data_IF_927769871380
#
_entry.id   IF_927769871380
#
_cell.length_a   1.000
_cell.length_b   1.000
_cell.length_c   1.000
_cell.angle_alpha   90.00
_cell.angle_beta   90.00
_cell.angle_gamma   90.00
#
_symmetry.space_group_name_H-M   'P 1'
#
loop_
_entity.id
_entity.type
_entity.pdbx_description
1 polymer ?
#
# COMPACT_ATOMS: atom_id res chain seq x y z
N UNK A 1 -18.91 25.85 14.24
CA UNK A 1 -19.07 24.60 13.34
C UNK A 1 -18.51 25.03 12.07
N UNK A 2 -17.06 24.50 11.99
CA UNK A 2 -16.65 24.07 10.37
C UNK A 2 -17.02 22.89 10.09
N UNK A 3 -17.79 22.92 8.77
CA UNK A 3 -17.63 21.41 8.04
C UNK A 3 -16.36 20.69 8.04
N UNK A 4 -16.58 19.74 8.19
CA UNK A 4 -15.16 19.07 8.17
C UNK A 4 -15.21 18.90 7.17
N UNK A 5 -14.01 19.45 6.05
CA UNK A 5 -14.11 18.56 4.60
C UNK A 5 -13.44 17.73 4.29
N UNK A 6 -14.41 15.92 3.79
CA UNK A 6 -13.97 15.43 3.99
C UNK A 6 -13.43 15.39 2.28
N UNK A 7 -12.62 14.96 2.19
CA UNK A 7 -11.76 14.78 0.95
C UNK A 7 -13.01 13.22 0.08
N UNK A 8 -13.19 13.69 -1.21
CA UNK A 8 -13.73 12.42 -2.04
C UNK A 8 -12.53 11.92 -3.02
N UNK A 9 -12.48 10.79 -2.95
CA UNK A 9 -12.14 10.36 -4.09
C UNK A 9 -12.80 9.29 -5.19
N UNK A 10 -14.20 10.12 -5.18
CA UNK A 10 -14.97 10.13 -6.68
C UNK A 10 -14.37 9.93 -7.98
N UNK A 11 -13.72 11.49 -7.99
CA UNK A 11 -13.53 11.60 -9.61
C UNK A 11 -11.53 11.82 -9.32
N UNK A 12 -10.92 11.70 -10.34
CA UNK A 12 -9.15 11.57 -10.69
C UNK A 12 -9.30 13.34 -10.21
N UNK A 13 -9.98 14.20 -10.80
CA UNK A 13 -9.84 15.76 -10.17
C UNK A 13 -9.99 15.69 -8.23
N UNK A 14 -11.01 15.51 -7.66
CA UNK A 14 -11.17 15.46 -6.63
C UNK A 14 -9.69 14.47 -5.45
N UNK A 15 -9.28 12.80 -6.31
CA UNK A 15 -8.51 12.57 -5.81
C UNK A 15 -6.62 13.56 -5.73
N UNK A 16 -6.70 14.27 -7.28
CA UNK A 16 -5.48 14.87 -7.31
C UNK A 16 -5.34 15.93 -6.31
N UNK A 17 -6.59 16.97 -6.32
CA UNK A 17 -6.56 18.15 -4.96
C UNK A 17 -6.17 17.51 -3.89
N UNK A 18 -7.18 16.19 -3.20
CA UNK A 18 -6.51 15.63 -1.83
C UNK A 18 -4.99 15.73 -1.60
N UNK A 19 -4.46 14.50 -2.68
CA UNK A 19 -2.97 14.56 -2.64
C UNK A 19 -2.37 15.82 -3.15
N UNK A 20 -2.92 16.76 -3.88
CA UNK A 20 -2.05 18.03 -3.58
C UNK A 20 -2.10 18.97 -2.45
N UNK A 21 -3.02 18.99 -1.71
CA UNK A 21 -3.20 19.75 -0.58
C UNK A 21 -2.47 18.72 1.34
N UNK A 22 -2.64 17.25 0.93
CA UNK A 22 -1.47 16.60 1.87
C UNK A 22 -0.30 17.10 0.98
N UNK A 23 0.08 17.10 0.41
CA UNK A 23 1.55 17.64 0.32
C UNK A 23 1.96 19.07 -0.01
N UNK A 24 1.46 20.09 0.01
CA UNK A 24 1.35 21.18 0.10
C UNK A 24 1.15 21.47 1.83
N UNK A 25 0.62 20.78 2.75
CA UNK A 25 0.72 20.39 4.09
C UNK A 25 2.29 19.75 4.70
N UNK A 26 2.41 18.59 4.15
CA UNK A 26 3.84 17.83 4.22
C UNK A 26 5.31 18.83 3.64
N UNK A 27 4.99 19.81 2.99
CA UNK A 27 6.45 20.12 2.72
C UNK A 27 6.77 21.20 3.83
N UNK A 28 6.37 21.97 4.16
CA UNK A 28 7.01 22.86 5.52
C UNK A 28 7.70 22.40 6.37
N UNK A 29 7.50 21.08 6.54
CA UNK A 29 8.16 19.83 7.33
C UNK A 29 8.74 18.52 6.84
N UNK A 30 8.64 18.49 5.59
CA UNK A 30 10.04 17.10 4.96
C UNK A 30 11.26 16.67 5.09
N UNK A 31 11.86 18.02 5.09
CA UNK A 31 12.91 18.01 5.12
C UNK A 31 13.31 17.87 6.78
N UNK A 32 12.26 18.50 7.39
CA UNK A 32 13.02 18.23 9.23
C UNK A 32 12.51 16.99 9.81
N UNK A 33 11.77 16.21 9.58
CA UNK A 33 10.90 15.17 9.96
C UNK A 33 10.42 13.94 9.25
N UNK A 34 9.92 14.22 8.04
CA UNK A 34 9.30 13.22 7.26
C UNK A 34 10.68 12.35 6.42
N UNK A 35 11.60 12.88 5.63
CA UNK A 35 12.48 12.30 4.92
C UNK A 35 13.64 11.70 5.57
N UNK A 36 14.23 12.35 6.80
CA UNK A 36 15.00 11.73 7.60
C UNK A 36 15.01 10.51 7.74
N UNK A 37 16.18 9.54 7.94
CA UNK A 37 16.13 8.37 7.82
C UNK A 37 16.26 8.20 9.20
N UNK A 38 15.80 7.56 10.30
CA UNK A 38 15.73 7.97 12.16
C UNK A 38 16.90 7.80 12.51
N UNK A 39 18.08 7.32 12.28
CA UNK A 39 19.48 7.48 12.92
C UNK A 39 20.28 8.84 12.16
N UNK A 40 19.72 9.39 11.27
CA UNK A 40 20.26 10.94 10.97
C UNK A 40 19.55 12.07 11.58
N UNK A 41 18.26 11.67 11.65
CA UNK A 41 17.39 12.25 12.74
C UNK A 41 17.63 12.50 14.30
N UNK A 42 18.44 11.61 14.78
CA UNK A 42 18.98 12.00 16.01
C UNK A 42 20.41 12.79 15.85
N UNK A 43 21.72 11.79 14.62
CA UNK A 43 22.68 12.09 14.69
C UNK A 43 23.14 13.92 14.17
N UNK A 44 21.87 14.35 13.38
CA UNK A 44 21.89 15.96 13.24
C UNK A 44 21.10 16.67 14.18
N UNK A 45 20.22 16.30 14.97
CA UNK A 45 19.92 17.04 16.08
C UNK A 45 18.56 17.42 15.42
N UNK A 46 17.99 16.53 14.35
CA UNK A 46 16.99 17.13 13.12
C UNK A 46 15.04 17.71 14.50
N UNK A 47 15.18 17.13 15.92
CA UNK A 47 14.27 17.26 16.60
C UNK A 47 14.36 18.86 17.12
N UNK A 48 15.46 19.87 16.99
CA UNK A 48 15.79 21.33 17.33
C UNK A 48 14.54 21.74 16.53
N UNK A 49 14.54 21.41 15.15
CA UNK A 49 13.56 21.92 13.74
C UNK A 49 12.00 21.98 14.22
N UNK A 50 11.85 21.35 15.52
CA UNK A 50 10.28 20.99 15.58
C UNK A 50 10.13 22.18 16.61
N UNK A 51 9.07 22.56 16.54
CA UNK A 51 8.12 23.14 17.53
C UNK A 51 8.43 23.34 18.85
N UNK A 52 9.19 24.27 19.58
CA UNK A 52 9.82 23.83 21.37
C UNK A 52 8.36 23.45 21.91
N UNK A 53 7.54 24.54 21.90
CA UNK A 53 5.77 24.24 22.46
C UNK A 53 5.63 22.60 22.16
N UNK A 54 5.86 21.92 21.24
CA UNK A 54 5.50 21.11 20.77
C UNK A 54 6.21 19.97 21.73
N UNK A 55 7.67 19.80 21.49
CA UNK A 55 8.48 19.18 22.33
C UNK A 55 8.32 18.90 24.14
N UNK A 56 7.93 20.50 24.19
CA UNK A 56 7.88 20.63 26.12
C UNK A 56 6.93 19.89 26.42
N UNK A 57 5.71 20.12 25.45
CA UNK A 57 4.36 19.93 25.76
C UNK A 57 4.14 17.74 26.24
N UNK A 58 4.99 17.50 24.36
CA UNK A 58 4.86 16.29 24.15
C UNK A 58 5.52 15.12 24.98
N UNK A 59 6.91 15.77 25.64
CA UNK A 59 8.11 14.88 26.61
C UNK A 59 7.66 14.98 27.80
N UNK A 60 6.25 15.76 28.49
CA UNK A 60 5.56 15.37 29.66
C UNK A 60 4.61 14.73 29.48
N UNK A 61 3.91 14.23 28.22
CA UNK A 61 2.85 13.55 27.91
C UNK A 61 3.24 12.29 28.32
N UNK A 62 2.12 11.29 29.58
CA UNK A 62 2.14 9.54 29.34
C UNK A 62 1.81 9.40 27.83
N UNK A 63 2.96 8.16 27.64
CA UNK A 63 3.00 7.34 26.44
C UNK A 63 1.54 7.16 25.87
N UNK A 64 0.90 6.44 26.73
CA UNK A 64 -0.99 6.36 26.64
C UNK A 64 -1.48 7.27 25.69
N UNK A 65 -1.19 8.80 25.76
CA UNK A 65 -2.08 9.87 25.01
C UNK A 65 -0.74 9.99 23.87
N UNK A 66 0.18 9.75 23.72
CA UNK A 66 1.14 9.77 22.61
C UNK A 66 0.31 9.31 21.02
N UNK A 67 0.33 7.62 21.99
CA UNK A 67 0.23 6.52 20.55
C UNK A 67 -1.40 7.02 20.41
N UNK A 68 -2.34 8.13 20.85
CA UNK A 68 -3.56 8.41 20.40
C UNK A 68 -3.24 9.30 19.34
N UNK A 69 -2.17 10.22 19.63
CA UNK A 69 -2.14 11.44 18.33
C UNK A 69 -2.65 11.05 16.72
N UNK A 70 -2.33 9.76 16.19
CA UNK A 70 -2.46 9.02 14.87
C UNK A 70 -4.23 9.00 14.81
N UNK A 71 -5.04 9.05 15.50
CA UNK A 71 -6.21 8.94 15.94
C UNK A 71 -6.67 10.12 15.70
N UNK A 72 -6.30 11.41 15.59
CA UNK A 72 -6.52 12.62 16.13
C UNK A 72 -6.59 12.79 17.17
N UNK A 73 -6.79 12.42 18.42
CA UNK A 73 -7.01 12.64 19.91
C UNK A 73 -5.85 13.53 20.15
N UNK A 74 -6.83 15.04 20.47
CA UNK A 74 -5.98 16.52 21.67
C UNK A 74 -6.42 16.40 22.94
N UNK A 75 -5.33 17.19 23.31
CA UNK A 75 -5.75 17.25 24.64
C UNK A 75 -5.51 18.42 25.29
N UNK A 76 -6.49 19.56 26.25
CA UNK A 76 -7.34 20.48 26.48
C UNK A 76 -6.16 21.57 26.44
N UNK A 77 -5.00 20.69 27.11
CA UNK A 77 -3.60 21.54 27.73
C UNK A 77 -2.84 21.69 26.53
N UNK A 78 -2.98 20.72 25.45
CA UNK A 78 -1.95 21.10 24.34
C UNK A 78 -2.00 22.49 23.92
N UNK A 79 -0.67 22.64 23.06
CA UNK A 79 -0.81 23.65 22.52
C UNK A 79 -1.74 24.63 21.70
N UNK A 80 -2.20 25.10 20.84
CA UNK A 80 -3.17 25.60 20.18
C UNK A 80 -2.82 24.92 18.54
N UNK A 81 -1.46 25.35 18.00
CA UNK A 81 -0.75 25.02 17.29
C UNK A 81 -0.70 23.44 16.57
N UNK A 82 -0.09 22.51 18.00
CA UNK A 82 -0.53 21.17 18.15
C UNK A 82 -1.14 20.45 17.83
N UNK A 83 -2.70 21.00 17.86
CA UNK A 83 -4.39 20.35 18.38
C UNK A 83 -4.43 21.02 16.63
N UNK A 84 -3.99 22.28 16.11
CA UNK A 84 -4.95 22.58 14.80
C UNK A 84 -3.83 21.43 13.67
N UNK A 85 -2.34 21.11 14.03
CA UNK A 85 -1.43 20.32 13.21
C UNK A 85 -2.27 19.05 13.32
N UNK A 86 -2.31 18.39 14.57
CA UNK A 86 -3.17 16.80 14.50
C UNK A 86 -5.08 17.16 13.76
N UNK A 87 -5.49 17.94 14.22
CA UNK A 87 -6.75 17.38 13.46
C UNK A 87 -6.64 18.32 11.86
N UNK A 88 -6.03 18.93 11.82
CA UNK A 88 -5.66 19.06 10.14
C UNK A 88 -5.31 17.91 9.12
N UNK A 89 -3.88 17.16 9.87
CA UNK A 89 -3.32 15.77 9.31
C UNK A 89 -4.96 15.20 9.25
N UNK A 90 -5.64 14.73 10.34
CA UNK A 90 -6.69 13.85 10.98
C UNK A 90 -7.76 14.23 9.67
N UNK A 91 -7.84 15.33 9.36
CA UNK A 91 -9.27 15.47 8.29
C UNK A 91 -8.86 15.61 6.69
N UNK A 92 -6.99 15.45 6.46
CA UNK A 92 -6.51 14.77 5.10
C UNK A 92 -6.45 13.02 5.37
N UNK A 93 -6.83 12.24 6.21
CA UNK A 93 -6.77 10.91 6.20
C UNK A 93 -7.57 10.57 5.60
N UNK A 94 -7.44 9.36 4.53
CA UNK A 94 -7.75 8.69 3.36
C UNK A 94 -9.16 8.57 4.69
N UNK A 95 -10.56 8.75 3.60
CA UNK A 95 -11.76 7.91 4.20
C UNK A 95 -11.68 6.06 3.89
N UNK A 96 -11.83 5.74 5.00
CA UNK A 96 -11.65 4.12 5.17
C UNK A 96 -13.28 4.04 5.56
N UNK A 97 -14.01 4.12 4.75
CA UNK A 97 -15.58 3.23 4.62
C UNK A 97 -14.72 2.03 4.55
N UNK A 98 -15.32 1.32 5.06
CA UNK A 98 -15.52 -0.07 5.10
C UNK A 98 -16.42 -0.67 4.25
N UNK A 99 -16.04 -0.64 2.95
CA UNK A 99 -17.03 -1.22 1.21
C UNK A 99 -16.82 -2.64 1.69
N UNK A 100 -17.85 -3.41 1.33
CA UNK A 100 -18.65 -4.06 1.19
C UNK A 100 -17.64 -4.71 -0.21
N UNK A 101 -16.41 -5.92 -0.13
CA UNK A 101 -15.64 -6.15 -1.06
C UNK A 101 -16.97 -6.67 -2.10
N UNK A 102 -17.98 -7.30 -1.73
CA UNK A 102 -19.03 -7.85 -2.97
C UNK A 102 -19.86 -6.52 -3.89
N UNK A 103 -19.88 -6.00 -3.17
CA UNK A 103 -20.37 -4.64 -3.68
C UNK A 103 -19.35 -3.65 -4.54
N UNK A 104 -18.20 -3.83 -3.94
CA UNK A 104 -16.93 -2.79 -4.54
C UNK A 104 -16.36 -3.81 -5.75
N UNK A 105 -16.40 -4.98 -6.00
CA UNK A 105 -15.33 -6.23 -6.74
C UNK A 105 -17.01 -7.00 -6.84
N UNK A 106 -17.55 -6.46 -7.66
CA UNK A 106 -18.39 -7.95 -8.02
C UNK A 106 -18.34 -8.86 -9.15
N UNK A 107 -18.18 -9.97 -8.57
CA UNK A 107 -17.70 -11.43 -9.06
C UNK A 107 -16.40 -11.40 -8.66
N UNK A 108 -15.84 -10.99 -7.93
CA UNK A 108 -14.48 -11.53 -7.08
C UNK A 108 -14.85 -12.53 -6.80
N UNK A 109 -13.90 -13.88 -7.16
CA UNK A 109 -14.01 -15.19 -6.51
C UNK A 109 -12.52 -15.34 -6.56
N UNK A 110 -12.01 -15.45 -5.52
CA UNK A 110 -10.71 -16.28 -4.96
C UNK A 110 -10.57 -17.65 -5.51
N UNK A 111 -9.56 -18.15 -5.94
CA UNK A 111 -9.25 -19.51 -6.08
C UNK A 111 -7.67 -20.09 -5.64
N UNK A 112 -8.11 -21.33 -5.04
CA UNK A 112 -6.97 -21.51 -4.44
C UNK A 112 -5.93 -22.19 -5.37
N UNK A 113 -4.79 -21.59 -5.28
CA UNK A 113 -3.37 -22.02 -5.93
C UNK A 113 -3.05 -23.36 -6.37
N UNK A 114 -3.01 -23.64 -7.46
CA UNK A 114 -2.32 -24.83 -8.56
C UNK A 114 -1.29 -24.98 -7.21
N UNK A 115 -0.75 -26.50 -6.81
CA UNK A 115 0.70 -26.81 -6.19
C UNK A 115 1.43 -26.44 -6.89
N UNK A 116 1.62 -26.43 -8.02
CA UNK A 116 2.73 -25.97 -8.73
C UNK A 116 3.11 -24.60 -9.44
N UNK A 117 1.86 -23.98 -8.87
CA UNK A 117 2.53 -22.13 -9.16
C UNK A 117 2.50 -21.78 -7.66
N UNK A 118 1.62 -22.82 -6.69
CA UNK A 118 2.19 -22.22 -5.15
C UNK A 118 3.51 -22.73 -4.34
N UNK A 119 4.46 -23.49 -5.33
CA UNK A 119 5.72 -24.10 -4.96
C UNK A 119 6.60 -23.06 -4.61
N UNK A 120 7.01 -23.20 -3.20
CA UNK A 120 7.86 -22.34 -2.23
C UNK A 120 7.09 -21.71 -1.81
N UNK A 121 5.87 -21.41 -1.53
CA UNK A 121 5.23 -20.31 -0.92
C UNK A 121 4.92 -20.71 0.23
N UNK A 122 5.03 -20.02 1.73
CA UNK A 122 4.98 -20.38 2.93
C UNK A 122 3.02 -20.05 3.19
N UNK A 123 2.39 -20.80 4.24
CA UNK A 123 1.03 -20.77 4.00
C UNK A 123 0.69 -18.97 4.13
N UNK A 124 1.27 -18.25 4.42
CA UNK A 124 0.77 -17.01 4.43
C UNK A 124 1.01 -16.07 3.38
N UNK A 125 2.18 -16.67 2.76
CA UNK A 125 2.33 -15.79 1.32
C UNK A 125 1.44 -16.45 0.23
N UNK A 126 1.01 -17.88 0.52
CA UNK A 126 0.19 -18.29 -0.47
C UNK A 126 -0.76 -17.39 -0.40
N UNK A 127 -1.37 -17.48 0.83
CA UNK A 127 -3.36 -16.95 1.06
C UNK A 127 -3.19 -15.22 0.72
N UNK A 128 -2.07 -14.58 0.97
CA UNK A 128 -1.69 -13.35 0.48
C UNK A 128 -2.03 -12.86 -1.11
N UNK A 129 -1.32 -14.21 -1.80
CA UNK A 129 -1.39 -14.30 -3.28
C UNK A 129 -2.23 -14.15 -3.87
N UNK A 130 -3.24 -15.47 -2.78
CA UNK A 130 -4.28 -15.42 -3.28
C UNK A 130 -5.41 -14.78 -3.66
N UNK A 131 -5.72 -14.13 -2.52
CA UNK A 131 -6.45 -12.59 -2.64
C UNK A 131 -6.05 -11.88 -3.58
N UNK A 132 -4.94 -11.33 -3.45
CA UNK A 132 -4.33 -10.16 -4.44
C UNK A 132 -4.73 -10.45 -5.85
N UNK A 133 -4.40 -11.62 -5.99
CA UNK A 133 -4.73 -11.86 -7.73
C UNK A 133 -5.97 -11.94 -8.04
N UNK A 134 -7.19 -12.33 -7.01
CA UNK A 134 -8.27 -12.19 -7.84
C UNK A 134 -8.74 -10.68 -7.25
N UNK A 135 -8.38 -9.80 -6.45
CA UNK A 135 -8.77 -8.48 -6.75
C UNK A 135 -7.64 -8.00 -8.25
N UNK A 136 -6.84 -8.39 -8.44
CA UNK A 136 -6.26 -7.86 -9.41
C UNK A 136 -6.57 -8.11 -10.83
N UNK A 137 -7.20 -9.80 -10.75
CA UNK A 137 -7.74 -10.29 -12.13
C UNK A 137 -8.80 -9.22 -12.14
N UNK A 138 -9.50 -9.15 -11.23
CA UNK A 138 -11.24 -8.46 -11.22
C UNK A 138 -11.07 -7.21 -11.70
N UNK A 139 -10.24 -6.29 -11.27
CA UNK A 139 -10.05 -4.76 -11.36
C UNK A 139 -9.07 -4.63 -12.92
N UNK A 140 -8.78 -5.61 -13.51
CA UNK A 140 -8.18 -5.96 -14.86
C UNK A 140 -9.28 -6.03 -15.83
N UNK A 141 -10.02 -7.15 -15.73
CA UNK A 141 -11.30 -7.31 -16.41
C UNK A 141 -12.37 -5.92 -16.59
N UNK A 142 -12.12 -5.59 -15.74
CA UNK A 142 -12.93 -4.84 -15.03
C UNK A 142 -12.73 -3.45 -16.39
N UNK A 143 -11.36 -3.00 -16.06
CA UNK A 143 -10.68 -1.99 -17.02
C UNK A 143 -10.23 -2.65 -18.58
N UNK A 144 -10.94 -3.47 -18.87
CA UNK A 144 -10.19 -4.12 -20.03
C UNK A 144 -8.69 -4.06 -20.12
N UNK A 145 -8.08 -4.12 -19.14
CA UNK A 145 -6.76 -3.87 -19.52
C UNK A 145 -5.71 -5.03 -20.03
N UNK A 146 -4.96 -4.22 -21.25
CA UNK A 146 -4.33 -5.39 -21.81
C UNK A 146 -2.87 -6.03 -21.27
N UNK A 147 -2.44 -5.54 -20.58
CA UNK A 147 -1.24 -6.01 -19.63
C UNK A 147 -1.20 -5.26 -18.16
N UNK A 148 -1.25 -6.19 -17.09
CA UNK A 148 -0.57 -5.90 -15.93
C UNK A 148 0.72 -5.50 -15.60
N UNK A 149 1.07 -4.75 -15.22
CA UNK A 149 2.87 -3.90 -14.71
C UNK A 149 3.19 -4.52 -12.96
N UNK A 150 3.57 -5.49 -12.79
CA UNK A 150 3.68 -6.05 -10.90
C UNK A 150 5.27 -5.36 -10.95
N UNK A 151 5.25 -4.07 -10.11
CA UNK A 151 6.65 -3.10 -9.48
C UNK A 151 6.60 -3.71 -8.42
N UNK A 152 8.10 -4.25 -8.10
CA UNK A 152 9.00 -4.55 -6.93
C UNK A 152 8.28 -5.94 -7.24
N UNK A 153 8.20 -6.72 -8.14
CA UNK A 153 7.22 -7.93 -8.28
C UNK A 153 7.94 -9.18 -7.11
N UNK A 154 9.50 -8.89 -7.08
CA UNK A 154 10.38 -9.48 -6.16
C UNK A 154 10.50 -11.18 -6.92
N UNK A 155 10.24 -12.23 -6.44
CA UNK A 155 10.39 -14.02 -6.66
C UNK A 155 9.11 -14.26 -7.75
N UNK A 156 8.55 -13.31 -7.82
CA UNK A 156 7.53 -13.18 -8.96
C UNK A 156 6.22 -14.00 -8.83
N UNK A 157 6.07 -14.19 -7.73
CA UNK A 157 4.58 -14.64 -7.29
C UNK A 157 3.67 -14.64 -7.65
N UNK A 158 3.30 -13.30 -7.17
CA UNK A 158 1.37 -12.64 -8.18
C UNK A 158 1.96 -12.86 -9.26
N UNK A 159 2.87 -12.43 -10.34
CA UNK A 159 3.17 -12.67 -11.72
C UNK A 159 2.86 -13.86 -12.08
N UNK A 160 3.35 -14.72 -11.78
CA UNK A 160 2.91 -16.11 -12.24
C UNK A 160 1.92 -16.64 -12.32
N UNK A 161 0.83 -16.38 -10.30
CA UNK A 161 -0.65 -15.98 -10.63
C UNK A 161 -1.14 -15.84 -11.43
N UNK A 162 -0.67 -14.34 -11.67
CA UNK A 162 -1.77 -13.60 -12.74
C UNK A 162 -1.45 -13.73 -14.39
N UNK A 163 -0.48 -14.84 -14.66
CA UNK A 163 -0.09 -15.02 -16.08
C UNK A 163 -0.50 -16.82 -16.38
N UNK A 164 -0.54 -17.49 -15.33
CA UNK A 164 -0.82 -18.45 -15.48
C UNK A 164 -2.06 -19.37 -15.12
N UNK A 165 -2.73 -18.62 -13.91
CA UNK A 165 -4.33 -19.16 -13.62
C UNK A 165 -5.07 -17.93 -14.06
N UNK A 166 -4.69 -16.66 -14.22
CA UNK A 166 -5.92 -15.72 -14.75
C UNK A 166 -5.52 -15.40 -16.17
N UNK A 167 -4.29 -15.98 -16.84
CA UNK A 167 -4.13 -16.04 -18.49
C UNK A 167 -4.46 -14.60 -18.48
N UNK A 168 -3.76 -13.34 -17.76
CA UNK A 168 -3.55 -12.03 -17.96
C UNK A 168 -1.67 -11.77 -18.61
N UNK A 169 -1.79 -11.03 -19.50
CA UNK A 169 -0.20 -9.97 -19.90
C UNK A 169 0.27 -9.77 -18.75
N UNK A 170 1.74 -9.98 -18.52
CA UNK A 170 2.19 -9.84 -16.91
C UNK A 170 3.49 -9.55 -16.83
N UNK A 171 4.14 -8.16 -17.04
CA UNK A 171 5.21 -7.41 -16.88
C UNK A 171 6.17 -7.76 -15.23
N UNK A 172 6.47 -8.05 -15.27
CA UNK A 172 6.91 -8.35 -13.66
C UNK A 172 8.27 -7.37 -13.43
N UNK A 173 8.60 -6.27 -13.08
CA UNK A 173 9.59 -5.27 -12.84
C UNK A 173 10.21 -5.79 -11.28
N UNK A 174 11.67 -5.92 -11.44
CA UNK A 174 12.20 -5.78 -9.85
C UNK A 174 13.98 -4.78 -9.91
N UNK A 175 14.30 -3.68 -8.91
CA UNK A 175 15.40 -3.52 -8.99
C UNK A 175 16.44 -4.80 -8.12
N UNK A 176 16.04 -5.51 -8.32
CA UNK A 176 16.86 -7.24 -7.81
C UNK A 176 17.11 -7.85 -8.96
N UNK A 177 18.09 -8.02 -9.49
CA UNK A 177 18.72 -8.80 -10.49
C UNK A 177 18.32 -10.36 -10.34
N UNK A 178 18.74 -10.91 -8.79
CA UNK A 178 18.47 -11.66 -8.13
C UNK A 178 17.38 -12.44 -9.12
N UNK A 179 16.22 -11.14 -8.12
CA UNK A 179 14.79 -11.63 -8.50
C UNK A 179 14.41 -11.88 -9.76
N UNK A 180 14.82 -11.23 -11.25
CA UNK A 180 14.67 -11.21 -11.75
C UNK A 180 14.81 -12.87 -12.89
N UNK A 181 16.27 -13.37 -12.30
CA UNK A 181 16.18 -14.74 -12.50
C UNK A 181 16.01 -15.83 -11.75
N UNK A 182 15.72 -15.63 -10.74
CA UNK A 182 14.25 -16.57 -9.87
C UNK A 182 13.01 -16.15 -10.62
N UNK A 183 12.47 -15.29 -11.25
CA UNK A 183 11.35 -15.07 -11.79
C UNK A 183 11.34 -16.22 -12.87
N UNK A 184 12.08 -15.65 -13.82
CA UNK A 184 12.46 -16.65 -14.93
C UNK A 184 12.34 -17.68 -14.91
N UNK A 185 13.40 -18.19 -13.96
CA UNK A 185 13.58 -19.73 -13.63
C UNK A 185 12.24 -20.74 -13.48
N UNK A 186 11.05 -19.48 -12.48
CA UNK A 186 10.12 -20.44 -12.11
C UNK A 186 8.86 -20.21 -13.24
N UNK A 187 9.21 -19.35 -13.79
CA UNK A 187 8.34 -19.20 -15.23
C UNK A 187 8.19 -20.30 -16.10
N UNK A 188 9.17 -20.42 -16.61
CA UNK A 188 9.55 -21.25 -17.18
C UNK A 188 9.35 -23.11 -16.70
N UNK A 189 9.77 -23.44 -15.31
CA UNK A 189 9.06 -24.15 -14.80
C UNK A 189 7.48 -24.34 -14.59
N UNK A 190 6.76 -23.79 -14.75
CA UNK A 190 5.36 -23.44 -14.59
C UNK A 190 5.04 -23.59 -16.05
N UNK A 191 5.53 -23.17 -17.34
CA UNK A 191 5.24 -23.30 -18.19
C UNK A 191 5.64 -24.92 -19.12
N UNK A 192 6.51 -24.96 -18.41
CA UNK A 192 6.98 -26.56 -19.20
C UNK A 192 5.64 -27.84 -18.48
N UNK A 193 5.71 -27.50 -16.98
CA UNK A 193 4.66 -28.00 -16.62
C UNK A 193 3.07 -28.29 -17.25
N UNK A 194 2.13 -27.18 -17.34
CA UNK A 194 1.41 -27.11 -18.21
C UNK A 194 1.42 -27.66 -19.52
N UNK A 195 2.38 -27.25 -20.53
CA UNK A 195 2.72 -27.24 -21.51
C UNK A 195 2.94 -28.98 -21.48
N UNK A 196 3.41 -30.25 -20.92
CA UNK A 196 3.45 -31.21 -20.67
C UNK A 196 1.91 -31.83 -20.46
N UNK A 197 1.30 -31.13 -19.65
CA UNK A 197 -0.04 -31.95 -19.51
C UNK A 197 -1.16 -31.83 -21.08
N UNK A 198 -0.87 -30.60 -21.41
CA UNK A 198 -1.38 -30.32 -22.78
C UNK A 198 -1.19 -31.48 -23.71
N UNK A 199 0.21 -32.01 -24.03
CA UNK A 199 0.13 -32.88 -24.75
C UNK A 199 0.11 -34.09 -24.14
N UNK A 200 -0.42 -34.29 -23.20
CA UNK A 200 -0.97 -35.62 -22.55
C UNK A 200 -2.31 -35.93 -22.45
N UNK A 201 -3.26 -34.72 -22.99
CA UNK A 201 -4.67 -34.25 -22.77
C UNK A 201 -5.65 -34.29 -24.24
N UNK A 202 -4.27 -34.37 -25.00
CA UNK A 202 -4.63 -34.38 -26.57
C UNK A 202 -4.18 -35.94 -27.35
#
# INVERSE_FOLDING_TARGET
>A
MTEERRYSCETAADTLAWINDIIHFLTPYFSSFINPHVVNFFKDQLWENVNAEWIDCLRREPVQNLLLIPSGVVKDHWPASLKEYILKLRSMVFCQEQADINMALPGLQMTSLNRVIAQGMNGKKRHEVEALSAVVSTVAESVRAHAIVDVGAGQGYLAQVLAFQYQHPVIAIDACSHHGMVTDARAERIKKHYTSQMVKSG
#
